data_IF_931015241919
#
_entry.id   IF_931015241919
#
_cell.length_a   1.000
_cell.length_b   1.000
_cell.length_c   1.000
_cell.angle_alpha   90.00
_cell.angle_beta   90.00
_cell.angle_gamma   90.00
#
_symmetry.space_group_name_H-M   'P 1'
#
loop_
_entity.id
_entity.type
_entity.pdbx_description
1 polymer ?
#
# COMPACT_ATOMS: atom_id res chain seq x y z
N UNK A 1 12.25 12.54 3.26
CA UNK A 1 12.56 11.51 2.80
C UNK A 1 13.32 11.83 1.94
N UNK A 2 14.72 11.41 1.80
CA UNK A 2 15.47 10.61 0.52
C UNK A 2 14.96 9.61 -0.13
N UNK A 3 14.81 9.06 -0.99
CA UNK A 3 14.14 7.84 -2.28
C UNK A 3 15.51 7.42 -3.18
N UNK A 4 15.81 6.33 -3.01
CA UNK A 4 17.23 5.77 -3.64
C UNK A 4 16.22 4.53 -4.74
N UNK A 5 16.50 4.48 -5.86
CA UNK A 5 15.99 3.30 -6.48
C UNK A 5 16.86 1.97 -7.09
N UNK A 6 18.00 2.52 -6.79
CA UNK A 6 19.43 1.55 -6.63
C UNK A 6 20.44 1.98 -5.65
N UNK A 7 20.97 0.67 -5.39
CA UNK A 7 21.54 0.92 -3.87
C UNK A 7 23.32 1.80 -3.90
N UNK A 8 23.52 1.97 -5.56
CA UNK A 8 25.05 2.84 -5.94
C UNK A 8 24.32 4.06 -5.73
N UNK A 9 23.19 4.96 -5.52
CA UNK A 9 22.81 5.89 -5.36
C UNK A 9 23.38 6.53 -4.00
N UNK A 10 23.49 5.29 -3.03
CA UNK A 10 22.75 5.74 -1.70
C UNK A 10 24.65 5.85 -1.36
N UNK A 11 24.73 6.80 -0.93
CA UNK A 11 25.95 7.25 0.32
C UNK A 11 25.67 6.55 1.84
N UNK A 12 26.91 5.78 2.05
CA UNK A 12 27.34 5.18 2.84
C UNK A 12 27.57 5.84 4.59
N UNK A 13 26.71 5.67 5.26
CA UNK A 13 26.42 6.70 6.69
C UNK A 13 27.28 6.08 7.92
N UNK A 14 27.79 6.72 8.65
CA UNK A 14 28.33 6.44 9.71
C UNK A 14 27.27 5.70 10.60
N UNK A 15 26.74 5.63 11.13
CA UNK A 15 25.54 5.24 11.88
C UNK A 15 24.27 5.00 11.39
N UNK A 16 23.78 4.29 10.38
CA UNK A 16 22.55 3.68 10.03
C UNK A 16 21.79 2.83 11.05
N UNK A 17 20.71 3.38 11.30
CA UNK A 17 19.71 2.15 11.91
C UNK A 17 18.53 1.87 10.89
N UNK A 18 18.72 0.56 10.65
CA UNK A 18 18.09 -0.11 9.26
C UNK A 18 17.08 -0.76 9.66
N UNK A 19 15.79 -0.65 8.71
CA UNK A 19 14.83 -1.79 9.15
C UNK A 19 14.32 -2.42 7.37
N UNK A 20 13.96 -3.79 7.43
CA UNK A 20 13.89 -4.46 6.24
C UNK A 20 12.32 -4.98 5.94
N UNK A 21 11.51 -5.15 5.16
CA UNK A 21 10.65 -5.26 4.36
C UNK A 21 9.95 -5.06 3.43
N UNK A 22 8.59 -5.90 3.06
CA UNK A 22 7.95 -5.58 1.97
C UNK A 22 7.27 -4.76 2.21
N UNK A 23 6.86 -3.94 3.40
CA UNK A 23 5.71 -3.10 3.94
C UNK A 23 4.78 -3.09 2.95
N UNK A 24 3.82 -4.48 2.57
CA UNK A 24 2.69 -4.11 1.66
C UNK A 24 1.34 -4.07 2.64
N UNK A 25 0.53 -2.86 2.86
CA UNK A 25 -0.25 -2.17 2.86
C UNK A 25 0.40 -1.11 4.38
N UNK A 26 1.24 -0.94 4.38
CA UNK A 26 2.11 0.26 5.82
C UNK A 26 1.34 0.17 6.63
N UNK A 27 0.56 -1.06 7.55
CA UNK A 27 -0.56 -1.31 7.97
C UNK A 27 0.50 -1.10 9.46
N UNK A 28 -1.01 -0.97 10.46
CA UNK A 28 -0.87 -1.03 12.02
C UNK A 28 0.87 -1.51 12.87
N UNK A 29 0.67 -2.83 12.15
CA UNK A 29 2.20 -3.92 12.45
C UNK A 29 3.58 -3.23 12.14
N UNK A 30 3.02 -2.41 10.56
CA UNK A 30 4.65 -2.02 10.45
C UNK A 30 4.71 -0.27 11.07
N UNK A 31 3.78 0.21 11.35
CA UNK A 31 3.98 1.55 11.86
C UNK A 31 5.10 1.25 13.23
N UNK A 32 4.50 0.58 14.03
CA UNK A 32 5.46 -0.22 15.40
C UNK A 32 7.31 -0.03 14.89
N UNK A 33 6.99 -1.04 13.77
CA UNK A 33 8.53 -1.31 13.62
C UNK A 33 9.03 0.56 13.22
N UNK A 34 8.33 1.24 12.24
CA UNK A 34 8.80 2.70 11.69
C UNK A 34 9.07 3.68 12.75
N UNK A 35 7.60 3.56 13.71
CA UNK A 35 8.17 4.18 14.90
C UNK A 35 9.41 4.10 16.04
N UNK A 36 9.89 2.58 15.81
CA UNK A 36 10.78 2.06 16.93
C UNK A 36 12.15 2.74 15.91
N UNK A 37 12.59 2.80 14.52
CA UNK A 37 13.28 2.82 13.55
C UNK A 37 13.76 4.54 13.69
N UNK A 38 12.73 5.30 13.82
CA UNK A 38 13.09 6.70 14.03
C UNK A 38 13.19 7.08 15.34
N UNK A 39 12.54 6.29 16.71
CA UNK A 39 12.92 6.73 17.72
C UNK A 39 14.42 6.32 18.17
N UNK A 40 15.18 5.35 17.56
CA UNK A 40 16.02 4.65 17.93
C UNK A 40 17.37 5.52 16.99
N UNK A 41 17.43 5.94 15.72
CA UNK A 41 17.75 6.44 15.30
C UNK A 41 18.14 7.84 15.86
N UNK A 42 17.47 8.77 15.98
CA UNK A 42 16.74 9.99 16.82
C UNK A 42 17.98 9.41 18.41
N UNK A 43 17.20 8.70 18.84
CA UNK A 43 18.72 8.44 20.59
C UNK A 43 19.98 7.91 20.10
N UNK A 44 20.00 7.41 19.11
CA UNK A 44 21.73 6.88 18.58
C UNK A 44 22.87 8.56 18.01
N UNK A 45 21.71 9.41 17.69
CA UNK A 45 22.09 10.46 16.59
C UNK A 45 22.73 9.75 15.45
N UNK A 46 22.14 8.98 14.92
CA UNK A 46 21.86 7.78 13.86
C UNK A 46 20.94 8.48 12.78
N UNK A 47 20.97 7.91 11.45
CA UNK A 47 20.11 8.48 10.16
C UNK A 47 19.07 7.04 10.16
N UNK A 48 17.80 7.07 9.68
CA UNK A 48 16.89 6.05 10.03
C UNK A 48 16.57 5.68 8.35
N UNK A 49 17.21 4.33 7.89
CA UNK A 49 16.91 3.98 6.42
C UNK A 49 16.15 2.20 6.69
N UNK A 50 14.68 3.13 5.55
CA UNK A 50 13.83 1.78 5.56
C UNK A 50 14.53 0.73 3.65
N UNK A 51 14.44 -0.33 4.31
CA UNK A 51 14.69 -1.09 2.83
C UNK A 51 13.69 -1.90 2.43
N UNK A 52 13.12 -1.60 1.06
CA UNK A 52 12.16 -2.07 0.37
C UNK A 52 12.37 -2.82 -0.72
N UNK A 53 11.27 -3.81 -1.19
CA UNK A 53 11.54 -4.72 -2.80
C UNK A 53 10.48 -3.82 -3.39
N UNK A 54 10.89 -3.78 -4.80
CA UNK A 54 10.07 -3.85 -6.00
C UNK A 54 10.60 -4.01 -7.10
N UNK A 55 10.16 -5.41 -8.14
CA UNK A 55 8.58 -5.44 -7.44
C UNK A 55 8.41 -6.67 -6.27
N UNK A 56 7.55 -6.28 -6.03
CA UNK A 56 7.77 -7.47 -4.47
C UNK A 56 7.81 -9.32 -4.37
N UNK A 57 8.52 -9.28 -3.29
CA UNK A 57 9.44 -10.22 -3.56
C UNK A 57 8.69 -11.28 -3.88
N UNK A 58 7.30 -11.99 -3.10
CA UNK A 58 6.50 -12.72 -3.76
C UNK A 58 5.74 -13.14 -5.14
N UNK A 59 6.09 -12.01 -6.10
CA UNK A 59 6.17 -12.29 -7.04
C UNK A 59 7.33 -13.00 -8.20
N UNK A 60 8.63 -12.75 -7.14
CA UNK A 60 9.38 -13.81 -8.01
C UNK A 60 9.60 -15.02 -6.98
N UNK A 61 9.67 -15.27 -5.81
CA UNK A 61 9.66 -16.26 -5.33
C UNK A 61 8.43 -17.63 -5.59
N UNK A 62 7.38 -16.72 -5.96
CA UNK A 62 6.24 -18.21 -6.23
C UNK A 62 5.48 -18.18 -6.92
N UNK A 63 6.32 -18.10 -8.47
CA UNK A 63 5.78 -17.56 -10.03
C UNK A 63 4.40 -18.54 -10.06
N UNK A 64 4.31 -19.43 -10.03
CA UNK A 64 3.63 -20.63 -10.09
C UNK A 64 2.24 -20.28 -8.82
N UNK A 65 1.82 -19.48 -8.01
CA UNK A 65 1.31 -19.19 -7.30
C UNK A 65 0.24 -18.18 -7.44
N UNK A 66 -1.01 -18.04 -7.28
CA UNK A 66 -2.14 -17.11 -8.01
C UNK A 66 -1.66 -15.95 -7.32
N UNK A 67 -1.95 -14.92 -8.29
CA UNK A 67 -1.42 -13.80 -7.73
C UNK A 67 -1.83 -12.96 -6.40
N UNK A 68 -1.30 -12.49 -6.07
CA UNK A 68 -1.79 -11.80 -4.80
C UNK A 68 -1.97 -10.14 -5.32
N UNK A 69 -3.59 -9.05 -4.81
CA UNK A 69 -3.36 -8.15 -4.80
C UNK A 69 -2.53 -7.21 -3.92
N UNK A 70 -1.71 -6.18 -4.25
CA UNK A 70 -0.77 -5.45 -3.52
C UNK A 70 -1.64 -4.95 -2.98
N UNK A 71 -1.44 -4.44 -1.57
CA UNK A 71 -2.26 -3.23 -0.87
C UNK A 71 -1.79 -2.32 -1.35
N UNK A 72 -0.93 -1.65 -1.78
CA UNK A 72 -0.49 -0.31 -2.39
C UNK A 72 0.40 -0.62 -3.71
N UNK A 73 0.06 0.32 -4.46
CA UNK A 73 1.47 0.75 -5.47
C UNK A 73 2.50 1.06 -4.74
N UNK A 74 3.64 1.16 -5.89
CA UNK A 74 4.83 1.29 -5.06
C UNK A 74 4.68 3.41 -4.69
N UNK A 75 3.90 4.06 -5.11
CA UNK A 75 3.90 5.84 -5.31
C UNK A 75 3.04 5.64 -3.59
N UNK A 76 1.63 4.53 -3.31
CA UNK A 76 1.09 4.97 -2.21
C UNK A 76 2.09 4.60 -1.35
N UNK A 77 2.64 3.42 -1.69
CA UNK A 77 3.67 3.02 -0.13
C UNK A 77 4.74 4.33 -0.13
N UNK A 78 4.99 5.04 -0.77
CA UNK A 78 6.26 5.96 -0.86
C UNK A 78 5.29 7.24 -0.15
N UNK A 79 4.85 7.14 -0.51
CA UNK A 79 3.81 8.35 0.20
C UNK A 79 3.51 8.10 1.84
N UNK A 80 2.88 6.74 1.79
CA UNK A 80 2.68 6.84 3.38
C UNK A 80 3.76 6.58 4.22
N UNK A 81 4.62 5.95 3.38
CA UNK A 81 6.00 5.76 3.95
C UNK A 81 7.05 7.52 4.70
N UNK A 82 6.36 8.60 3.57
CA UNK A 82 7.03 9.57 4.30
C UNK A 82 6.09 10.53 5.36
N UNK A 83 5.09 10.21 5.67
CA UNK A 83 4.38 10.35 6.69
C UNK A 83 5.61 9.91 8.15
N UNK A 84 6.23 9.15 8.03
CA UNK A 84 6.79 8.38 9.15
C UNK A 84 8.11 9.13 9.59
N UNK A 85 8.57 10.29 8.93
CA UNK A 85 9.70 11.06 8.95
C UNK A 85 11.03 10.01 8.86
N UNK A 86 10.90 9.12 8.21
CA UNK A 86 12.14 8.51 7.77
C UNK A 86 13.30 9.40 6.82
N UNK A 87 14.35 9.01 7.19
CA UNK A 87 15.06 10.27 6.50
C UNK A 87 16.02 9.27 5.17
N UNK A 88 15.61 8.49 5.01
CA UNK A 88 15.99 7.22 3.93
C UNK A 88 14.96 6.07 3.48
N UNK A 89 14.87 6.26 2.07
CA UNK A 89 14.07 4.77 2.07
C UNK A 89 15.07 4.49 0.55
N UNK A 90 15.42 3.01 0.84
CA UNK A 90 15.95 2.44 -0.56
C UNK A 90 15.11 1.43 -1.05
N UNK A 91 14.57 1.39 -1.97
CA UNK A 91 14.20 0.67 -2.98
C UNK A 91 15.37 -0.32 -3.99
N UNK A 92 15.30 -1.78 -3.22
CA UNK A 92 15.78 -2.10 -3.52
C UNK A 92 15.16 -3.33 -5.24
N UNK A 93 15.79 -3.63 -6.38
CA UNK A 93 14.92 -4.45 -7.43
C UNK A 93 15.09 -5.66 -6.88
N UNK A 94 14.55 -6.93 -6.45
CA UNK A 94 13.91 -7.85 -6.22
C UNK A 94 13.89 -8.74 -7.54
N UNK A 95 14.92 -9.30 -8.46
CA UNK A 95 14.90 -10.63 -8.84
C UNK A 95 15.81 -11.42 -8.49
N UNK A 96 15.78 -12.38 -9.64
CA UNK A 96 16.16 -13.87 -9.39
C UNK A 96 17.17 -13.66 -8.85
N UNK A 97 18.31 -12.80 -9.41
CA UNK A 97 19.75 -12.52 -9.09
C UNK A 97 19.58 -12.35 -7.51
N UNK A 98 19.25 -11.55 -7.12
CA UNK A 98 19.30 -10.84 -5.50
C UNK A 98 18.65 -11.89 -4.68
N UNK A 99 17.49 -12.56 -5.21
CA UNK A 99 16.51 -13.68 -4.73
C UNK A 99 17.52 -14.81 -4.13
N UNK A 100 19.08 -14.95 -4.51
CA UNK A 100 19.86 -16.21 -4.45
C UNK A 100 21.02 -15.62 -3.38
N UNK A 101 21.03 -14.37 -3.01
CA UNK A 101 21.95 -13.76 -1.85
C UNK A 101 22.15 -14.51 -1.11
N UNK A 102 23.00 -14.80 -0.44
CA UNK A 102 23.06 -15.39 1.27
C UNK A 102 22.73 -14.31 2.00
N UNK A 103 22.96 -15.16 3.65
CA UNK A 103 21.97 -13.79 4.36
C UNK A 103 23.67 -13.25 4.80
N UNK A 104 24.57 -14.11 4.54
CA UNK A 104 26.03 -13.24 4.53
C UNK A 104 26.58 -12.22 3.70
N UNK A 105 26.12 -12.65 2.49
CA UNK A 105 26.19 -11.77 1.49
C UNK A 105 25.35 -10.51 1.47
N UNK A 106 24.29 -10.72 1.81
CA UNK A 106 23.40 -9.35 1.82
C UNK A 106 24.23 -8.77 3.15
N UNK A 107 24.12 -8.91 4.45
CA UNK A 107 24.65 -8.37 5.56
C UNK A 107 26.31 -7.85 5.17
N UNK A 108 26.67 -8.52 4.38
CA UNK A 108 28.67 -7.52 3.80
C UNK A 108 28.36 -6.62 3.23
N UNK A 109 27.85 -7.18 1.75
CA UNK A 109 27.74 -6.16 0.97
C UNK A 109 27.11 -5.02 0.72
N UNK A 110 25.58 -5.22 1.53
CA UNK A 110 24.29 -4.13 1.02
C UNK A 110 24.41 -3.79 2.97
N UNK A 111 24.00 -4.54 3.85
CA UNK A 111 24.27 -3.77 5.12
C UNK A 111 25.26 -3.14 5.28
N UNK A 112 26.07 -3.04 5.16
CA UNK A 112 27.95 -3.08 5.68
C UNK A 112 28.41 -1.95 4.71
N UNK A 113 28.40 -2.71 4.24
CA UNK A 113 29.52 -1.77 3.12
C UNK A 113 28.87 -0.89 2.24
N UNK A 114 27.53 -0.88 1.59
CA UNK A 114 26.62 0.04 1.14
C UNK A 114 26.32 0.81 2.07
N UNK A 115 25.43 0.23 2.77
CA UNK A 115 24.52 1.36 3.74
C UNK A 115 25.71 2.35 5.09
N UNK A 116 26.14 1.17 6.03
CA UNK A 116 27.11 1.25 6.65
C UNK A 116 25.55 1.01 8.00
N UNK A 117 25.19 0.11 8.52
CA UNK A 117 24.35 -0.21 8.96
C UNK A 117 24.93 -0.37 10.33
N UNK A 118 24.56 -0.15 11.38
CA UNK A 118 24.86 -0.39 12.94
C UNK A 118 23.65 -0.73 13.64
N UNK A 119 22.61 -0.66 13.50
CA UNK A 119 21.82 -0.78 13.96
C UNK A 119 20.31 -1.52 13.53
N UNK A 120 19.67 -2.60 13.40
CA UNK A 120 19.11 -3.50 12.30
C UNK A 120 17.48 -3.58 13.10
N UNK A 121 16.75 -3.33 13.00
CA UNK A 121 15.18 -3.56 13.61
C UNK A 121 14.54 -4.23 13.06
N UNK A 122 13.91 -5.18 13.33
CA UNK A 122 12.92 -6.75 12.96
C UNK A 122 12.12 -7.13 13.41
N UNK A 123 10.89 -7.08 12.63
CA UNK A 123 9.84 -7.78 13.71
C UNK A 123 10.57 -9.31 14.02
N UNK A 124 10.15 -9.96 14.73
CA UNK A 124 10.33 -11.48 15.89
C UNK A 124 10.29 -12.46 14.15
N UNK A 125 9.68 -12.65 13.32
CA UNK A 125 9.44 -13.04 12.35
C UNK A 125 9.60 -12.93 11.26
N UNK A 126 11.02 -12.51 10.62
CA UNK A 126 11.45 -11.43 10.16
C UNK A 126 12.69 -12.30 9.32
N UNK A 127 12.70 -12.87 8.08
CA UNK A 127 13.62 -13.51 7.69
C UNK A 127 14.77 -13.29 6.40
N UNK A 128 15.47 -13.08 5.69
CA UNK A 128 16.90 -12.59 5.24
C UNK A 128 17.17 -13.66 4.35
N UNK A 129 17.75 -13.14 3.01
CA UNK A 129 18.88 -14.42 2.40
C UNK A 129 18.24 -15.35 1.72
N UNK A 130 19.21 -15.87 0.93
CA UNK A 130 18.47 -17.23 0.12
C UNK A 130 17.63 -18.14 1.68
N UNK A 131 16.58 -19.10 1.12
CA UNK A 131 16.63 -19.72 2.10
C UNK A 131 15.84 -19.61 3.15
N UNK A 132 15.41 -18.07 3.24
CA UNK A 132 15.06 -17.22 4.91
C UNK A 132 16.86 -17.93 5.85
N UNK A 133 17.50 -17.93 5.61
CA UNK A 133 18.45 -18.56 6.65
C UNK A 133 19.37 -17.57 7.89
N UNK A 134 18.90 -15.87 6.92
CA UNK A 134 19.03 -14.61 8.23
C UNK A 134 17.93 -14.35 8.92
N UNK A 135 18.14 -14.37 10.50
CA UNK A 135 17.27 -14.09 11.21
C UNK A 135 17.74 -13.57 11.90
N UNK A 136 17.34 -12.49 13.35
CA UNK A 136 17.79 -11.74 14.58
C UNK A 136 18.86 -12.87 15.10
N UNK A 137 18.42 -14.25 15.37
CA UNK A 137 18.81 -15.40 16.07
C UNK A 137 20.78 -15.35 15.14
N UNK A 138 20.46 -15.58 14.00
CA UNK A 138 21.67 -15.42 13.12
C UNK A 138 22.65 -14.54 13.30
N UNK A 139 21.87 -13.40 13.12
CA UNK A 139 22.81 -11.97 13.87
C UNK A 139 23.20 -11.82 14.64
N UNK A 140 22.58 -12.19 16.05
CA UNK A 140 23.19 -12.19 17.68
C UNK A 140 24.38 -13.31 17.38
N UNK A 141 24.46 -14.82 16.65
CA UNK A 141 25.03 -15.40 17.06
C UNK A 141 26.56 -15.20 16.26
N UNK A 142 26.49 -14.16 15.35
CA UNK A 142 27.40 -13.24 14.32
C UNK A 142 27.90 -12.26 14.56
N UNK A 143 27.36 -11.69 15.90
CA UNK A 143 27.63 -10.22 16.26
C UNK A 143 28.87 -9.74 16.35
N UNK A 144 29.78 -10.40 16.92
CA UNK A 144 31.32 -10.38 16.95
C UNK A 144 31.93 -9.80 15.39
N UNK A 145 31.35 -10.48 14.00
CA UNK A 145 31.78 -10.90 12.79
C UNK A 145 31.16 -9.94 12.12
N UNK A 146 29.93 -9.35 12.30
CA UNK A 146 29.14 -8.49 11.69
C UNK A 146 29.33 -6.73 12.63
N UNK A 147 29.57 -6.84 13.44
CA UNK A 147 29.13 -5.81 14.12
C UNK A 147 28.17 -4.86 14.36
N UNK A 148 26.95 -5.50 13.85
CA UNK A 148 25.78 -5.50 14.06
C UNK A 148 24.93 -5.37 15.06
N UNK A 149 24.10 -4.68 15.97
CA UNK A 149 23.62 -4.49 16.69
C UNK A 149 21.63 -5.00 16.27
N UNK A 150 21.35 -5.91 16.69
CA UNK A 150 20.12 -6.38 16.36
C UNK A 150 18.85 -6.39 18.00
N UNK A 151 17.43 -5.30 16.84
CA UNK A 151 17.30 -5.14 17.76
C UNK A 151 14.99 -5.43 17.37
N UNK A 152 14.55 -6.47 17.81
CA UNK A 152 13.54 -7.12 18.07
C UNK A 152 12.54 -6.39 18.10
N UNK A 153 11.45 -6.49 17.38
CA UNK A 153 10.21 -6.11 18.16
C UNK A 153 9.34 -7.29 18.37
N UNK A 154 8.77 -7.35 20.00
CA UNK A 154 8.55 -8.34 20.30
C UNK A 154 6.78 -9.00 19.83
N UNK A 155 7.09 -10.36 19.02
CA UNK A 155 5.92 -10.60 19.01
C UNK A 155 4.62 -10.26 19.54
N UNK A 156 4.42 -10.56 20.81
CA UNK A 156 3.28 -9.39 21.76
C UNK A 156 2.74 -8.04 21.13
N UNK A 157 3.87 -7.24 20.95
CA UNK A 157 3.30 -6.03 20.30
C UNK A 157 3.54 -6.00 18.95
N UNK A 158 3.22 -7.03 18.19
CA UNK A 158 3.00 -7.22 16.87
C UNK A 158 1.34 -7.90 17.00
N UNK A 159 1.74 -9.08 17.59
CA UNK A 159 0.62 -10.43 17.71
C UNK A 159 -0.52 -9.81 18.71
N UNK A 160 -0.67 -8.75 19.11
CA UNK A 160 -1.66 -8.48 20.28
C UNK A 160 -2.48 -7.57 19.41
N UNK A 161 -2.45 -6.70 18.27
CA UNK A 161 -2.96 -6.30 17.20
C UNK A 161 -3.64 -7.03 16.17
N UNK A 162 -3.71 -9.02 16.14
CA UNK A 162 -3.67 -10.08 14.87
C UNK A 162 -3.96 -9.20 13.54
N UNK A 163 -2.79 -8.56 13.44
CA UNK A 163 -3.06 -7.82 11.94
C UNK A 163 -1.98 -8.44 11.30
N UNK A 164 -2.45 -8.80 10.20
CA UNK A 164 -1.69 -9.00 8.77
C UNK A 164 -2.12 -8.43 7.42
N UNK A 165 -1.26 -8.40 6.24
CA UNK A 165 -1.60 -8.10 5.22
C UNK A 165 -2.49 -9.46 4.30
N UNK A 166 -2.76 -10.24 4.87
CA UNK A 166 -3.42 -11.44 4.55
C UNK A 166 -4.93 -10.43 5.08
N UNK A 167 -5.19 -10.80 6.46
CA UNK A 167 -6.42 -10.47 6.90
C UNK A 167 -6.84 -9.13 6.03
N UNK A 168 -6.15 -8.17 5.74
CA UNK A 168 -6.70 -6.76 5.22
C UNK A 168 -7.15 -6.78 4.20
N UNK A 169 -6.66 -8.05 2.93
CA UNK A 169 -6.86 -8.47 1.65
C UNK A 169 -8.47 -9.04 1.56
N UNK A 170 -8.20 -9.82 2.43
CA UNK A 170 -9.57 -10.59 2.64
C UNK A 170 -10.75 -9.90 2.96
N UNK A 171 -10.56 -8.87 4.11
CA UNK A 171 -11.66 -7.87 4.24
C UNK A 171 -11.94 -7.03 3.11
N UNK A 172 -11.22 -6.78 2.24
CA UNK A 172 -11.22 -5.66 1.30
C UNK A 172 -12.35 -6.42 0.22
N UNK A 173 -11.39 -8.34 0.08
CA UNK A 173 -12.43 -8.56 -0.92
C UNK A 173 -13.54 -9.12 -0.07
N UNK A 174 -13.98 -9.04 0.74
CA UNK A 174 -15.17 -9.53 1.47
C UNK A 174 -16.44 -8.17 1.50
N UNK A 175 -15.60 -6.93 0.66
CA UNK A 175 -16.35 -5.54 0.87
C UNK A 175 -16.24 -4.78 2.90
N UNK A 176 -15.83 -5.28 3.49
CA UNK A 176 -15.13 -5.05 4.95
C UNK A 176 -14.16 -4.12 5.02
N UNK A 177 -14.36 -2.78 4.82
CA UNK A 177 -13.65 -1.73 4.44
C UNK A 177 -13.37 -1.27 5.75
N UNK A 178 -14.20 -1.67 7.02
CA UNK A 178 -14.39 -0.83 8.30
C UNK A 178 -12.81 -1.48 8.75
N UNK A 179 -13.10 -2.92 8.86
CA UNK A 179 -11.61 -4.02 9.33
C UNK A 179 -10.67 -3.80 8.81
N UNK A 180 -10.95 -3.55 7.39
CA UNK A 180 -9.31 -3.44 6.21
C UNK A 180 -9.03 -2.04 7.18
N UNK A 181 -9.32 -0.93 6.90
CA UNK A 181 -8.79 0.44 7.53
C UNK A 181 -8.65 0.37 9.00
N UNK A 182 -9.05 -0.20 9.57
CA UNK A 182 -8.94 -0.44 11.60
C UNK A 182 -7.49 -0.94 11.45
N UNK A 183 -6.97 -1.92 10.57
CA UNK A 183 -5.84 -2.89 10.81
C UNK A 183 -4.88 -1.49 9.90
N UNK A 184 -5.17 -1.27 8.68
CA UNK A 184 -4.72 -0.45 7.87
C UNK A 184 -3.80 1.09 8.94
N UNK A 185 -5.35 1.51 9.88
CA UNK A 185 -4.96 2.50 10.76
C UNK A 185 -5.05 4.27 9.34
N UNK A 186 -5.36 3.34 8.17
CA UNK A 186 -6.12 4.47 7.21
C UNK A 186 -7.03 3.96 6.29
N UNK A 187 -8.01 4.96 5.99
CA UNK A 187 -8.36 4.95 4.75
C UNK A 187 -8.08 3.77 3.28
N UNK A 188 -8.78 2.63 2.81
CA UNK A 188 -7.79 1.87 1.77
C UNK A 188 -7.16 3.20 0.69
N UNK A 189 -6.45 3.16 -0.24
CA UNK A 189 -6.33 3.72 -1.28
C UNK A 189 -6.02 3.56 -2.36
N UNK A 190 -7.07 4.05 -3.18
CA UNK A 190 -6.65 3.90 -4.40
C UNK A 190 -6.16 5.34 -5.61
N UNK A 191 -5.21 4.70 -6.15
CA UNK A 191 -4.70 5.83 -7.16
C UNK A 191 -4.66 5.54 -8.46
N UNK A 192 -4.81 6.39 -9.12
CA UNK A 192 -4.72 6.47 -10.56
C UNK A 192 -5.32 7.64 -11.23
N UNK A 193 -5.43 7.18 -12.96
CA UNK A 193 -5.93 8.60 -13.96
C UNK A 193 -6.84 8.92 -14.22
N UNK A 194 -7.78 10.04 -14.49
CA UNK A 194 -8.78 10.33 -14.59
C UNK A 194 -8.97 9.64 -16.40
N UNK A 195 -9.36 8.79 -16.85
CA UNK A 195 -9.99 8.60 -18.83
C UNK A 195 -11.47 8.84 -18.74
N UNK A 196 -11.78 8.72 -20.63
CA UNK A 196 -12.80 9.18 -20.63
C UNK A 196 -13.87 7.55 -20.40
N UNK A 197 -14.96 8.03 -20.10
CA UNK A 197 -16.06 7.11 -20.07
C UNK A 197 -16.96 7.09 -21.30
N UNK A 198 -18.10 6.57 -20.76
CA UNK A 198 -19.55 6.49 -21.62
C UNK A 198 -20.10 7.75 -21.63
N UNK A 199 -20.10 8.80 -20.29
CA UNK A 199 -20.47 9.73 -20.02
C UNK A 199 -22.11 9.68 -19.54
N UNK A 200 -22.61 8.62 -19.15
CA UNK A 200 -23.88 8.39 -19.06
C UNK A 200 -24.38 9.23 -17.91
N UNK A 201 -23.43 9.25 -17.07
CA UNK A 201 -23.71 9.72 -15.47
C UNK A 201 -24.45 11.07 -15.79
N UNK A 202 -23.84 12.35 -16.88
CA UNK A 202 -23.86 13.09 -17.19
C UNK A 202 -25.38 13.65 -17.68
N UNK A 203 -26.19 12.61 -18.19
CA UNK A 203 -27.09 12.94 -18.82
C UNK A 203 -28.14 12.59 -17.50
N UNK A 204 -28.18 11.99 -16.52
CA UNK A 204 -29.08 11.36 -15.93
C UNK A 204 -28.43 12.71 -14.10
N UNK A 205 -27.90 13.46 -14.35
CA UNK A 205 -27.41 14.62 -13.05
C UNK A 205 -26.12 13.51 -12.37
N UNK A 206 -25.49 12.99 -12.68
CA UNK A 206 -24.73 12.35 -11.86
C UNK A 206 -23.05 11.75 -12.75
N UNK A 207 -22.21 13.09 -13.01
CA UNK A 207 -21.30 13.19 -13.76
C UNK A 207 -20.29 12.34 -12.83
N UNK A 208 -19.96 11.34 -13.60
CA UNK A 208 -18.69 10.10 -13.08
C UNK A 208 -17.44 10.13 -13.86
N UNK A 209 -16.44 10.32 -12.72
CA UNK A 209 -14.91 10.18 -13.71
C UNK A 209 -14.43 8.85 -13.16
N UNK A 210 -14.06 8.38 -14.30
CA UNK A 210 -13.59 7.09 -14.77
C UNK A 210 -11.78 7.13 -13.96
N UNK A 211 -11.83 5.94 -13.44
CA UNK A 211 -10.28 5.57 -12.79
C UNK A 211 -9.69 4.50 -13.01
N UNK A 212 -8.52 4.86 -13.82
CA UNK A 212 -7.67 4.17 -15.01
C UNK A 212 -6.64 3.66 -13.81
N UNK A 213 -6.43 2.71 -12.87
CA UNK A 213 -5.47 2.26 -12.31
C UNK A 213 -3.95 1.27 -13.44
N UNK A 214 -2.93 2.06 -13.17
CA UNK A 214 -1.90 1.69 -14.21
C UNK A 214 -1.20 -0.12 -13.58
N UNK A 215 -1.24 0.34 -12.43
CA UNK A 215 -0.24 -0.85 -11.67
C UNK A 215 -1.82 -2.46 -11.54
N UNK A 216 -1.52 -3.57 -12.20
CA UNK A 216 -2.49 -4.29 -12.82
C UNK A 216 -2.32 -5.18 -11.27
N UNK A 217 -1.28 -4.96 -10.32
CA UNK A 217 -1.22 -6.05 -9.19
C UNK A 217 -1.58 -4.99 -7.94
N UNK A 218 -2.47 -3.99 -7.98
CA UNK A 218 -2.90 -3.49 -7.43
C UNK A 218 -4.55 -4.30 -6.67
N UNK A 219 -4.89 -4.39 -5.62
CA UNK A 219 -5.95 -5.27 -5.08
C UNK A 219 -6.73 -4.18 -5.09
N UNK A 220 -7.62 -4.50 -6.02
CA UNK A 220 -9.25 -3.80 -6.33
C UNK A 220 -10.07 -3.92 -5.18
N UNK A 221 -10.60 -3.89 -3.95
CA UNK A 221 -11.80 -4.11 -3.50
C UNK A 221 -12.70 -5.05 -3.91
N UNK A 222 -13.70 -5.08 -3.22
CA UNK A 222 -15.23 -6.06 -4.02
C UNK A 222 -15.91 -5.03 -4.64
N UNK A 223 -16.17 -5.36 -5.35
CA UNK A 223 -17.55 -4.47 -6.67
C UNK A 223 -18.64 -4.35 -5.22
N UNK A 224 -18.96 -3.09 -5.74
CA UNK A 224 -20.07 -2.39 -5.24
C UNK A 224 -19.88 -0.80 -5.02
N UNK A 225 -20.75 -0.01 -4.16
CA UNK A 225 -20.57 1.59 -3.93
C UNK A 225 -20.03 1.53 -2.79
N UNK A 226 -19.38 3.04 -2.98
CA UNK A 226 -18.60 2.92 -1.40
C UNK A 226 -18.47 4.39 -1.03
N UNK A 227 -18.79 4.69 -0.12
CA UNK A 227 -18.31 6.23 0.46
C UNK A 227 -16.99 6.95 0.41
N UNK A 228 -16.15 7.88 -0.37
CA UNK A 228 -14.92 8.04 -0.66
C UNK A 228 -15.00 9.72 -0.31
N UNK A 229 -13.43 10.00 0.61
CA UNK A 229 -13.20 11.03 -0.22
C UNK A 229 -11.69 11.37 -0.95
N UNK A 230 -12.35 11.59 -2.21
CA UNK A 230 -11.64 12.34 -3.43
C UNK A 230 -10.22 13.53 -3.34
N UNK A 231 -9.08 13.26 -3.98
CA UNK A 231 -8.34 14.03 -3.36
C UNK A 231 -7.95 14.39 -5.14
N UNK A 232 -7.99 15.82 -5.24
CA UNK A 232 -7.27 16.36 -7.14
C UNK A 232 -6.56 17.35 -6.55
N UNK A 233 -5.14 17.87 -6.53
CA UNK A 233 -4.24 18.71 -6.90
C UNK A 233 -3.79 19.15 -5.34
N UNK A 234 -4.17 18.09 -4.44
CA UNK A 234 -4.32 18.55 -2.96
C UNK A 234 -5.63 18.55 -2.47
N UNK A 235 -6.50 19.09 -2.98
CA UNK A 235 -8.12 19.27 -2.71
C UNK A 235 -8.53 18.10 -2.35
N UNK A 236 -9.42 18.22 -0.80
CA UNK A 236 -10.25 17.35 -0.56
C UNK A 236 -11.71 17.58 -1.18
N UNK A 237 -12.38 16.56 -1.70
CA UNK A 237 -13.61 16.55 -2.17
C UNK A 237 -14.39 15.21 -1.45
N UNK A 238 -15.70 15.30 -1.39
CA UNK A 238 -16.61 14.18 -1.38
C UNK A 238 -17.17 13.34 -1.77
N UNK A 239 -17.21 11.93 -2.43
CA UNK A 239 -17.78 11.19 -3.23
C UNK A 239 -18.68 9.77 -3.18
N UNK A 240 -19.08 9.56 -4.20
CA UNK A 240 -19.19 7.95 -3.91
C UNK A 240 -18.72 7.20 -5.35
N UNK A 241 -18.08 6.18 -5.11
CA UNK A 241 -17.47 5.75 -5.47
C UNK A 241 -18.12 4.14 -6.30
N UNK A 242 -18.05 3.79 -7.39
CA UNK A 242 -18.49 2.49 -7.89
C UNK A 242 -17.52 1.40 -8.64
N UNK A 243 -17.37 0.36 -7.69
CA UNK A 243 -16.43 -0.65 -8.67
C UNK A 243 -17.68 -1.66 -9.19
N UNK A 244 -17.11 -1.73 -10.46
CA UNK A 244 -18.00 -2.66 -10.92
C UNK A 244 -17.35 -3.17 -12.22
N UNK A 245 -18.05 -4.38 -12.51
CA UNK A 245 -17.81 -5.49 -14.24
C UNK A 245 -18.62 -4.60 -15.27
N UNK A 246 -17.91 -4.10 -16.06
CA UNK A 246 -18.69 -4.20 -17.86
C UNK A 246 -18.55 -5.45 -18.45
N UNK A 247 -19.32 -5.75 -18.90
CA UNK A 247 -19.31 -6.74 -20.32
C UNK A 247 -18.83 -5.91 -21.46
N UNK A 248 -17.71 -6.50 -21.79
CA UNK A 248 -17.06 -6.06 -23.24
C UNK A 248 -17.51 -6.62 -23.93
N UNK A 249 -17.67 -6.53 -25.80
CA UNK A 249 -17.79 -7.26 -26.69
C UNK A 249 -17.32 -8.30 -27.12
N UNK A 250 -15.96 -8.85 -26.22
CA UNK A 250 -15.37 -9.56 -26.39
C UNK A 250 -14.96 -10.68 -25.24
N UNK A 251 -16.35 -10.35 -24.45
CA UNK A 251 -16.44 -11.27 -22.92
C UNK A 251 -15.74 -11.16 -22.19
N UNK A 252 -14.38 -9.62 -22.36
CA UNK A 252 -13.54 -9.23 -21.45
C UNK A 252 -14.32 -8.92 -19.60
N UNK A 253 -14.42 -9.04 -19.14
CA UNK A 253 -14.89 -8.61 -18.07
C UNK A 253 -14.09 -7.60 -17.34
N UNK A 254 -13.67 -6.49 -17.57
CA UNK A 254 -12.89 -5.20 -17.13
C UNK A 254 -13.74 -4.76 -15.72
N UNK A 255 -12.84 -4.62 -14.78
CA UNK A 255 -13.49 -3.60 -13.75
C UNK A 255 -13.37 -2.28 -14.40
N UNK A 256 -14.30 -1.73 -13.52
CA UNK A 256 -14.17 -0.40 -13.66
C UNK A 256 -14.69 0.68 -12.45
N UNK A 257 -13.68 1.37 -12.18
CA UNK A 257 -14.24 2.52 -11.02
C UNK A 257 -14.19 3.40 -11.57
N UNK A 258 -15.56 4.16 -10.85
CA UNK A 258 -16.33 5.27 -11.42
C UNK A 258 -16.46 6.09 -10.28
N UNK A 259 -16.08 6.91 -10.10
CA UNK A 259 -16.52 8.29 -8.98
C UNK A 259 -17.39 9.45 -9.06
N UNK A 260 -18.62 9.32 -8.15
CA UNK A 260 -19.25 11.03 -8.52
C UNK A 260 -18.60 11.70 -7.58
N UNK A 261 -17.82 12.96 -8.20
CA UNK A 261 -17.47 14.01 -7.27
C UNK A 261 -18.45 14.86 -6.69
N UNK A 262 -18.76 15.18 -5.24
CA UNK A 262 -19.84 15.94 -4.88
C UNK A 262 -19.29 17.17 -5.22
N UNK A 263 -20.39 17.97 -5.20
CA UNK A 263 -19.98 19.82 -5.45
C UNK A 263 -19.05 20.74 -6.21
N UNK A 264 -18.64 19.03 -7.61
CA UNK A 264 -17.55 19.44 -8.75
C UNK A 264 -18.17 19.56 -9.94
N UNK A 265 -17.68 20.20 -10.58
CA UNK A 265 -17.99 20.77 -11.97
C UNK A 265 -16.89 21.09 -12.64
N UNK A 266 -15.23 20.94 -12.51
CA UNK A 266 -14.35 20.94 -13.19
C UNK A 266 -14.13 19.35 -14.53
N UNK A 267 -13.24 20.29 -15.60
CA UNK A 267 -12.75 19.02 -16.26
C UNK A 267 -11.68 18.81 -15.67
N UNK A 268 -11.27 17.01 -15.13
CA UNK A 268 -10.21 16.28 -14.74
C UNK A 268 -9.80 15.34 -15.46
N UNK A 269 -9.34 14.97 -16.88
CA UNK A 269 -9.74 14.00 -17.78
C UNK A 269 -7.84 14.07 -17.58
N UNK A 270 -6.88 12.92 -17.69
CA UNK A 270 -5.36 13.12 -17.58
C UNK A 270 -5.10 13.22 -16.35
N UNK A 271 -6.11 13.85 -15.20
CA UNK A 271 -5.12 14.01 -14.24
C UNK A 271 -5.10 13.28 -13.26
N UNK A 272 -4.36 13.04 -12.33
CA UNK A 272 -4.14 12.19 -10.85
C UNK A 272 -5.43 11.75 -9.89
N UNK A 273 -5.97 11.16 -9.88
CA UNK A 273 -6.41 11.43 -8.52
C UNK A 273 -6.54 10.49 -7.59
N UNK A 274 -6.78 10.60 -6.33
CA UNK A 274 -6.56 9.54 -5.19
C UNK A 274 -7.79 9.56 -4.56
N UNK A 275 -8.34 8.37 -4.15
CA UNK A 275 -8.90 7.68 -3.78
C UNK A 275 -9.08 7.35 -2.49
N UNK A 276 -9.43 7.38 -1.12
CA UNK A 276 -9.86 6.87 0.10
C UNK A 276 -11.07 6.45 0.59
N UNK A 277 -11.07 4.93 0.61
CA UNK A 277 -12.19 4.36 0.56
C UNK A 277 -12.57 4.54 2.20
N UNK A 278 -13.90 4.96 2.50
CA UNK A 278 -14.55 5.04 4.04
C UNK A 278 -15.22 3.81 4.14
N UNK A 279 -16.51 3.22 3.43
CA UNK A 279 -17.18 2.49 3.95
C UNK A 279 -17.65 2.16 2.95
N UNK A 280 -17.52 0.49 2.86
CA UNK A 280 -18.80 0.08 1.73
C UNK A 280 -20.24 -0.13 1.89
N UNK A 281 -21.28 0.48 1.07
CA UNK A 281 -22.59 0.75 1.29
C UNK A 281 -23.30 -0.26 0.66
N UNK A 282 -23.24 -0.49 -0.24
CA UNK A 282 -24.20 -1.97 -1.10
C UNK A 282 -23.22 -2.42 -1.75
N UNK A 283 -23.65 -3.58 -2.48
CA UNK A 283 -23.57 -4.54 -3.70
C UNK A 283 -24.20 -3.42 -4.72
N UNK A 284 -23.35 -3.95 -5.66
CA UNK A 284 -24.23 -3.31 -7.31
C UNK A 284 -25.72 -4.05 -7.50
N UNK A 285 -26.33 -3.23 -8.21
CA UNK A 285 -27.56 -3.91 -8.38
C UNK A 285 -27.92 -3.79 -9.58
N UNK A 286 -28.75 -4.35 -10.14
CA UNK A 286 -29.85 -4.11 -11.53
C UNK A 286 -30.65 -3.41 -11.58
N UNK A 287 -31.43 -2.48 -12.44
CA UNK A 287 -32.42 -1.72 -12.21
C UNK A 287 -33.13 -1.83 -13.06
N UNK A 288 -34.32 -1.93 -13.07
CA UNK A 288 -35.72 -2.11 -13.92
C UNK A 288 -36.11 -0.92 -14.76
N UNK A 289 -35.20 -0.08 -14.82
CA UNK A 289 -35.25 1.17 -15.79
C UNK A 289 -34.35 2.60 -14.77
N UNK A 290 -34.19 3.65 -15.69
CA UNK A 290 -33.59 4.49 -15.45
C UNK A 290 -34.04 5.68 -14.13
N UNK A 291 -35.20 5.88 -14.30
CA UNK A 291 -36.06 6.30 -13.20
C UNK A 291 -35.44 5.37 -11.73
N UNK A 292 -35.51 4.14 -11.40
CA UNK A 292 -35.32 3.40 -10.67
C UNK A 292 -33.49 3.35 -9.92
N UNK A 293 -32.84 4.04 -11.17
CA UNK A 293 -31.50 4.34 -10.68
C UNK A 293 -31.15 5.39 -10.35
N UNK A 294 -31.57 6.38 -11.08
CA UNK A 294 -31.74 7.90 -10.80
C UNK A 294 -32.23 7.38 -8.97
N UNK A 295 -32.91 6.88 -8.33
CA UNK A 295 -33.93 7.13 -7.27
C UNK A 295 -32.80 6.66 -6.45
N UNK A 296 -32.16 5.23 -6.69
CA UNK A 296 -30.95 5.11 -5.98
C UNK A 296 -29.74 5.42 -5.30
N UNK A 297 -29.22 6.44 -6.85
CA UNK A 297 -27.95 7.45 -6.42
C UNK A 297 -28.21 8.25 -5.89
N UNK A 298 -29.13 9.04 -5.88
CA UNK A 298 -30.02 10.00 -4.44
C UNK A 298 -30.11 9.59 -3.74
N UNK A 299 -30.00 7.85 -3.38
CA UNK A 299 -30.04 7.71 -1.50
C UNK A 299 -28.53 7.15 -1.28
N UNK A 300 -27.81 7.04 -2.53
CA UNK A 300 -26.35 6.52 -2.11
C UNK A 300 -25.66 7.84 -1.88
N UNK A 301 -26.05 9.05 -2.44
CA UNK A 301 -25.12 10.19 -1.94
C UNK A 301 -26.00 11.08 -1.03
N UNK A 302 -26.89 11.07 -0.06
CA UNK A 302 -27.64 11.08 0.79
C UNK A 302 -27.20 10.14 1.96
N UNK A 303 -26.94 9.11 1.75
CA UNK A 303 -26.21 8.06 2.69
C UNK A 303 -24.29 8.67 2.21
N UNK A 304 -23.75 8.38 1.49
CA UNK A 304 -22.67 9.11 1.29
C UNK A 304 -22.10 10.03 2.41
N UNK A 305 -22.70 11.52 1.99
CA UNK A 305 -22.81 12.59 2.58
C UNK A 305 -22.80 12.63 4.10
N UNK A 306 -23.97 12.01 4.61
CA UNK A 306 -23.88 11.85 6.08
C UNK A 306 -22.66 10.67 6.45
N UNK A 307 -22.15 9.65 5.69
CA UNK A 307 -21.21 8.95 5.86
C UNK A 307 -19.72 9.70 5.84
N UNK A 308 -19.76 10.76 5.53
CA UNK A 308 -18.54 11.60 5.00
C UNK A 308 -18.52 12.87 6.10
N UNK A 309 -19.12 13.16 6.90
CA UNK A 309 -19.39 14.32 7.73
C UNK A 309 -20.04 15.78 6.89
#
# INVERSE_FOLDING_TARGET
MKIYRNINEFQTLNKAVVTIGAFDGVHIGHKKILNRLTELSSLVNGESVLITFWPHPRFVLKKDAEPIGLLNTLEEKIHLLDTYHIDHLLILNFNEEFSKLTADDFIEKILIKAIGTRFLVLGYDHRFGNNREGSIDYLNLHKDRFGIESIEIPKQEIESLTISSTLIRKALLNGDSTVANKNLGYPYLLRGFVIEGNKLGRTIGFPTANIFIEDQDKLIPKNGVYAVYVYIEGERYKGMLNIGVRPTINNDKRRTIEVHIFDFNEDIYGKTVRLELLTFMREEAKFEGLDALILQLKKDEVTSRALLG
#
